data_IF_270601624361
#
_entry.id   IF_270601624361
#
_cell.length_a   1.000
_cell.length_b   1.000
_cell.length_c   1.000
_cell.angle_alpha   90.00
_cell.angle_beta   90.00
_cell.angle_gamma   90.00
#
_symmetry.space_group_name_H-M   'P 1'
#
loop_
_entity.id
_entity.type
_entity.pdbx_description
1 polymer ?
#
# COMPACT_ATOMS: atom_id res chain seq x y z
N UNK A 1 -17.79 4.88 3.45
CA UNK A 1 -17.04 4.21 4.68
C UNK A 1 -16.76 4.63 5.61
N UNK A 2 -16.28 5.75 5.88
CA UNK A 2 -16.18 6.52 6.71
C UNK A 2 -16.94 7.37 7.75
N UNK A 3 -18.02 7.73 7.32
CA UNK A 3 -18.85 8.38 7.68
C UNK A 3 -20.24 7.08 8.18
N UNK A 4 -19.65 5.88 8.25
CA UNK A 4 -20.58 4.85 8.24
C UNK A 4 -20.08 4.13 9.42
N UNK A 5 -18.59 4.24 9.58
CA UNK A 5 -18.22 3.84 10.74
C UNK A 5 -18.23 4.63 12.56
N UNK A 6 -18.40 6.19 11.80
CA UNK A 6 -17.97 7.24 12.42
C UNK A 6 -19.41 7.45 12.69
N UNK A 7 -20.48 6.66 12.85
CA UNK A 7 -21.94 7.64 12.74
C UNK A 7 -21.95 8.22 13.94
N UNK A 8 -22.37 9.68 13.17
CA UNK A 8 -22.68 10.91 14.43
C UNK A 8 -21.66 11.57 15.03
N UNK A 9 -19.81 11.27 14.65
CA UNK A 9 -19.23 12.16 14.45
C UNK A 9 -18.88 13.40 13.19
N UNK A 10 -18.84 14.10 13.49
CA UNK A 10 -18.76 15.78 12.45
C UNK A 10 -17.22 15.51 11.81
N UNK A 11 -16.59 14.92 12.79
CA UNK A 11 -14.98 14.39 11.73
C UNK A 11 -14.31 13.11 11.44
N UNK A 12 -15.51 12.52 11.19
CA UNK A 12 -15.57 11.14 10.48
C UNK A 12 -14.68 10.72 9.14
N UNK A 13 -14.86 12.52 8.20
CA UNK A 13 -13.91 12.09 7.17
C UNK A 13 -12.72 12.33 7.36
N UNK A 14 -12.25 13.06 8.69
CA UNK A 14 -10.57 13.43 8.69
C UNK A 14 -10.03 12.42 9.44
N UNK A 15 -10.77 11.03 10.40
CA UNK A 15 -9.99 9.81 10.70
C UNK A 15 -9.53 9.34 9.69
N UNK A 16 -8.09 8.92 9.51
CA UNK A 16 -7.13 8.78 9.06
C UNK A 16 -7.47 7.09 9.33
N UNK A 17 -7.92 5.65 8.77
CA UNK A 17 -7.90 4.41 8.38
C UNK A 17 -6.53 3.98 8.95
N UNK A 18 -6.24 3.39 9.26
CA UNK A 18 -4.18 2.92 9.18
C UNK A 18 -4.75 1.37 9.96
N UNK A 19 -3.91 0.60 9.20
CA UNK A 19 -4.36 -1.05 9.73
C UNK A 19 -3.63 -1.65 10.64
N UNK A 20 -2.61 -1.28 11.08
CA UNK A 20 -1.78 -1.39 12.27
C UNK A 20 -2.49 -0.89 13.68
N UNK A 21 -3.13 0.32 13.74
CA UNK A 21 -3.89 0.62 14.85
C UNK A 21 -5.00 0.06 15.20
N UNK A 22 -5.83 -0.34 13.78
CA UNK A 22 -7.17 -0.61 13.77
C UNK A 22 -6.65 -2.01 14.53
N UNK A 23 -5.89 -2.99 13.98
CA UNK A 23 -5.73 -4.33 14.50
C UNK A 23 -5.24 -4.34 15.99
N UNK A 24 -4.75 -3.72 16.34
CA UNK A 24 -4.13 -3.13 17.48
C UNK A 24 -5.27 -2.61 18.61
N UNK A 25 -6.24 -2.32 18.39
CA UNK A 25 -7.32 -1.61 19.11
C UNK A 25 -8.17 -2.79 19.08
N UNK A 26 -8.33 -3.44 18.09
CA UNK A 26 -9.37 -4.63 18.25
C UNK A 26 -8.81 -5.78 18.56
N UNK A 27 -7.21 -6.33 19.30
CA UNK A 27 -7.02 -7.12 19.87
C UNK A 27 -6.53 -7.11 20.87
N UNK A 28 -5.97 -5.75 21.36
CA UNK A 28 -5.79 -5.83 22.85
C UNK A 28 -6.19 -4.46 23.47
N UNK A 29 -6.85 -3.03 22.97
CA UNK A 29 -7.51 -2.41 22.76
C UNK A 29 -6.46 -1.14 23.48
N UNK A 30 -5.08 -2.17 23.00
CA UNK A 30 -4.31 -0.72 23.28
C UNK A 30 -3.43 0.13 22.51
N UNK A 31 -4.47 0.57 20.93
CA UNK A 31 -3.99 2.35 20.52
C UNK A 31 -4.77 3.29 21.69
N UNK A 32 -3.63 3.84 21.86
CA UNK A 32 -3.78 5.22 22.18
C UNK A 32 -5.05 6.56 21.69
N UNK A 33 -5.11 6.42 20.26
CA UNK A 33 -5.77 7.32 19.54
C UNK A 33 -7.49 6.63 20.06
N UNK A 34 -8.09 7.86 20.40
CA UNK A 34 -9.61 7.54 21.27
C UNK A 34 -10.53 7.79 19.97
N UNK A 35 -9.91 7.77 18.36
CA UNK A 35 -10.78 7.44 17.53
C UNK A 35 -10.51 6.05 16.80
N UNK A 36 -9.75 5.10 17.15
CA UNK A 36 -9.50 3.65 17.06
C UNK A 36 -10.72 3.11 17.45
N UNK A 37 -11.05 3.32 18.76
CA UNK A 37 -11.85 2.93 20.15
C UNK A 37 -12.94 2.20 19.72
N UNK A 38 -13.53 2.51 18.29
CA UNK A 38 -14.80 2.21 18.03
C UNK A 38 -14.66 0.19 17.17
N UNK A 39 -13.37 0.29 16.97
CA UNK A 39 -12.99 -1.08 16.73
C UNK A 39 -13.05 -2.19 17.70
N UNK A 40 -12.93 -1.83 18.92
CA UNK A 40 -13.33 -2.53 20.07
C UNK A 40 -14.39 -3.14 20.20
N UNK A 41 -15.38 -2.93 19.01
CA UNK A 41 -16.99 -3.33 19.47
C UNK A 41 -17.12 -4.33 18.42
N UNK A 42 -17.57 -5.45 18.80
CA UNK A 42 -17.55 -6.51 17.64
C UNK A 42 -18.38 -6.28 16.22
N UNK A 43 -17.73 -7.20 15.07
CA UNK A 43 -18.33 -6.55 14.02
C UNK A 43 -17.86 -5.11 13.23
N UNK A 44 -17.49 -4.38 13.99
CA UNK A 44 -16.83 -3.58 13.35
C UNK A 44 -15.75 -3.14 12.15
N UNK A 45 -15.01 -4.30 12.32
CA UNK A 45 -13.31 -4.69 11.65
C UNK A 45 -14.12 -5.45 10.46
N UNK A 46 -15.44 -6.55 11.01
CA UNK A 46 -15.53 -6.83 9.81
C UNK A 46 -16.91 -6.48 8.48
N UNK A 47 -16.88 -4.94 9.16
CA UNK A 47 -17.28 -4.02 8.46
C UNK A 47 -16.81 -3.00 7.88
N UNK A 48 -15.68 -2.57 7.95
CA UNK A 48 -14.40 -2.27 7.62
C UNK A 48 -14.44 -2.90 6.59
N UNK A 49 -13.76 -4.14 6.70
CA UNK A 49 -13.11 -5.17 5.49
C UNK A 49 -14.48 -5.65 4.47
N UNK A 50 -15.44 -5.49 4.56
CA UNK A 50 -16.53 -5.99 3.63
C UNK A 50 -16.83 -4.45 2.92
N UNK A 51 -16.77 -2.91 3.63
CA UNK A 51 -16.76 -2.10 3.31
C UNK A 51 -15.70 -1.21 1.94
N UNK A 52 -14.24 -1.82 2.32
CA UNK A 52 -13.48 -1.71 1.46
C UNK A 52 -13.59 -2.90 0.57
N UNK A 53 -13.60 -3.94 0.44
CA UNK A 53 -14.05 -4.77 -0.54
C UNK A 53 -15.29 -4.78 -1.40
N UNK A 54 -16.22 -3.75 -0.49
CA UNK A 54 -17.11 -3.21 -1.93
C UNK A 54 -16.70 -1.78 -2.31
N UNK A 55 -15.88 -1.03 -1.75
CA UNK A 55 -15.25 0.05 -2.56
C UNK A 55 -14.58 -0.79 -3.86
N UNK A 56 -13.43 -0.99 -3.84
CA UNK A 56 -12.39 -1.67 -4.76
C UNK A 56 -13.44 -2.16 -6.13
N UNK A 57 -14.26 -3.11 -5.81
CA UNK A 57 -15.18 -3.33 -6.72
C UNK A 57 -15.82 -2.63 -7.51
N UNK A 58 -17.01 -1.68 -6.64
CA UNK A 58 -17.27 -0.45 -7.08
C UNK A 58 -16.79 0.31 -8.00
N UNK A 59 -15.48 0.66 -7.74
CA UNK A 59 -14.88 1.67 -8.55
C UNK A 59 -13.50 0.87 -9.42
N UNK A 60 -13.76 -0.48 -9.27
CA UNK A 60 -12.95 -1.67 -10.58
C UNK A 60 -11.56 -1.06 -10.30
N UNK A 61 -11.14 -0.91 -8.74
CA UNK A 61 -9.42 -0.57 -8.58
C UNK A 61 -8.81 -1.99 -8.59
N UNK A 62 -7.54 -1.80 -9.18
CA UNK A 62 -6.98 -3.10 -9.87
C UNK A 62 -5.89 -2.56 -8.24
N UNK A 63 -5.76 -4.15 -7.97
CA UNK A 63 -4.60 -3.74 -6.54
C UNK A 63 -3.41 -5.03 -7.19
N UNK A 64 -2.76 -4.86 -6.59
CA UNK A 64 -1.10 -5.32 -7.14
C UNK A 64 -0.47 -5.07 -6.07
N UNK A 65 0.33 -6.18 -5.63
CA UNK A 65 1.84 -5.95 -5.18
C UNK A 65 2.56 -6.85 -4.99
N UNK A 66 3.66 -7.20 -4.24
CA UNK A 66 5.14 -7.98 -4.62
C UNK A 66 5.27 -8.45 -3.17
N UNK A 67 5.49 -9.70 -3.17
CA UNK A 67 5.88 -10.47 -1.85
C UNK A 67 7.57 -10.72 -1.92
N UNK A 68 7.90 -10.32 -1.12
CA UNK A 68 10.12 -11.24 -0.89
C UNK A 68 10.32 -11.39 -0.25
N UNK A 69 10.94 -13.17 -0.40
CA UNK A 69 11.07 -13.56 0.76
C UNK A 69 12.77 -12.79 1.34
N UNK A 70 12.74 -12.27 2.42
CA UNK A 70 13.37 -11.31 2.81
C UNK A 70 14.85 -12.26 3.12
N UNK A 71 14.76 -13.57 3.71
CA UNK A 71 16.30 -14.56 4.00
C UNK A 71 16.87 -15.17 2.56
N UNK A 72 15.75 -15.52 1.77
CA UNK A 72 16.70 -15.46 0.50
C UNK A 72 17.39 -13.82 -0.08
N UNK A 73 16.78 -13.35 0.09
CA UNK A 73 16.79 -11.84 -0.69
C UNK A 73 18.47 -11.24 -0.16
N UNK A 74 18.75 -11.95 1.54
CA UNK A 74 19.86 -11.41 2.05
C UNK A 74 21.14 -12.48 1.78
N UNK A 75 20.51 -13.49 1.49
CA UNK A 75 21.67 -14.00 0.54
C UNK A 75 22.41 -14.38 -0.82
N UNK A 76 21.52 -13.44 -1.51
CA UNK A 76 21.37 -13.13 -3.12
C UNK A 76 22.40 -11.79 -3.02
N UNK A 77 22.38 -10.71 -1.90
CA UNK A 77 22.47 -9.73 -1.77
C UNK A 77 23.01 -9.27 -0.93
N UNK A 78 24.49 -9.77 -0.50
CA UNK A 78 24.87 -9.86 0.81
C UNK A 78 25.82 -8.16 0.79
N UNK A 79 25.53 -7.63 1.98
CA UNK A 79 26.61 -6.10 1.94
C UNK A 79 25.41 -5.32 1.44
N UNK A 80 24.09 -5.26 0.75
CA UNK A 80 23.54 -4.18 -0.01
C UNK A 80 22.25 -3.45 1.62
N UNK A 81 22.65 -2.17 1.65
CA UNK A 81 21.62 -1.60 2.17
C UNK A 81 20.30 -1.67 2.20
N UNK A 82 19.38 -2.59 2.58
CA UNK A 82 18.05 -2.33 2.16
C UNK A 82 17.50 -2.71 1.29
N UNK A 83 18.05 -4.41 0.82
CA UNK A 83 17.85 -4.69 -0.64
C UNK A 83 16.34 -4.87 -0.97
N UNK A 84 15.36 -5.63 0.21
CA UNK A 84 14.18 -5.52 0.14
C UNK A 84 13.31 -4.98 -0.44
N UNK A 85 13.33 -3.10 -0.02
CA UNK A 85 12.64 -2.26 -0.42
C UNK A 85 12.83 -1.95 -2.01
N UNK A 86 14.27 -2.24 -2.08
CA UNK A 86 14.72 -1.51 -3.58
C UNK A 86 14.68 -2.44 -4.43
N UNK A 87 14.02 -3.53 -4.39
CA UNK A 87 13.77 -4.60 -5.29
C UNK A 87 12.14 -4.90 -5.20
N UNK A 88 11.41 -4.77 -4.27
CA UNK A 88 10.23 -4.95 -4.33
C UNK A 88 9.56 -3.53 -5.08
N UNK A 89 10.05 -2.17 -4.65
CA UNK A 89 9.78 -1.33 -5.36
C UNK A 89 9.93 -1.71 -7.15
N UNK A 90 10.92 -1.84 -7.53
CA UNK A 90 11.35 -2.18 -9.00
C UNK A 90 10.34 -3.31 -9.15
N UNK A 91 10.19 -4.65 -8.39
CA UNK A 91 9.37 -5.15 -9.35
C UNK A 91 7.56 -4.81 -8.99
N UNK A 92 7.44 -3.80 -8.25
CA UNK A 92 5.95 -2.93 -8.55
C UNK A 92 6.05 -2.24 -9.89
N UNK A 93 6.94 -1.47 -9.56
CA UNK A 93 7.17 -0.77 -10.72
C UNK A 93 6.86 -1.52 -12.38
N UNK A 94 7.30 -2.41 -12.20
CA UNK A 94 7.64 -3.49 -13.46
C UNK A 94 5.95 -4.14 -13.85
N UNK A 95 5.22 -4.10 -12.92
CA UNK A 95 3.84 -4.49 -12.15
C UNK A 95 2.79 -3.46 -12.69
N UNK A 96 3.25 -2.27 -12.51
CA UNK A 96 2.43 -0.81 -12.65
C UNK A 96 2.67 -0.53 -14.20
N UNK A 97 4.04 -0.79 -15.18
CA UNK A 97 4.39 -0.62 -16.39
C UNK A 97 3.20 -1.60 -17.08
N UNK A 98 3.47 -2.69 -16.57
CA UNK A 98 2.76 -3.73 -17.22
C UNK A 98 1.18 -3.27 -17.34
N UNK A 99 0.66 -3.12 -16.33
CA UNK A 99 -0.79 -2.50 -16.28
C UNK A 99 -1.23 -1.27 -17.30
N UNK A 100 -0.14 -0.36 -17.16
CA UNK A 100 -0.48 0.53 -17.74
C UNK A 100 -0.05 0.17 -19.25
N UNK A 101 0.68 -0.20 -20.15
CA UNK A 101 0.64 -0.96 -21.38
C UNK A 101 -0.02 -1.61 -21.83
N UNK A 102 -1.04 -2.36 -20.73
CA UNK A 102 -2.30 -3.69 -20.88
C UNK A 102 -3.66 -2.46 -21.31
N UNK A 103 -3.26 -1.14 -20.75
CA UNK A 103 -4.83 -0.52 -20.51
C UNK A 103 -4.41 0.65 -21.59
N UNK A 104 -3.14 1.20 -22.03
CA UNK A 104 -2.84 2.13 -22.76
C UNK A 104 -2.78 3.14 -22.43
N UNK A 105 -2.39 3.34 -21.27
CA UNK A 105 -2.37 4.50 -20.25
C UNK A 105 -1.20 5.34 -19.18
N UNK A 106 -0.88 6.57 -19.32
CA UNK A 106 -0.19 6.58 -18.06
C UNK A 106 -0.54 6.79 -16.73
N UNK A 107 0.16 7.01 -15.98
CA UNK A 107 -0.25 7.61 -14.57
C UNK A 107 1.14 7.67 -13.40
N UNK A 108 0.65 8.49 -12.25
CA UNK A 108 1.37 9.09 -11.31
C UNK A 108 1.66 8.02 -10.45
N UNK A 109 2.63 8.29 -9.30
CA UNK A 109 3.01 7.08 -8.47
C UNK A 109 2.80 7.92 -6.99
N UNK A 110 2.02 7.45 -6.36
CA UNK A 110 2.14 8.40 -5.07
C UNK A 110 2.22 7.50 -3.91
N UNK A 111 3.39 7.63 -2.84
CA UNK A 111 4.22 6.82 -1.93
C UNK A 111 4.12 7.32 -1.12
N UNK A 112 3.60 6.07 0.36
CA UNK A 112 3.68 6.64 1.65
C UNK A 112 4.55 7.36 2.25
N UNK A 113 4.97 8.54 2.68
CA UNK A 113 6.54 8.52 3.31
C UNK A 113 6.96 8.25 4.10
N UNK A 114 8.38 7.73 3.86
CA UNK A 114 8.70 7.28 5.21
C UNK A 114 9.42 8.46 5.98
N UNK A 115 9.08 9.32 6.07
CA UNK A 115 9.97 10.52 6.23
C UNK A 115 11.31 10.75 5.63
N UNK A 116 12.37 11.57 5.45
CA UNK A 116 13.68 11.67 5.54
C UNK A 116 14.48 10.89 6.49
N UNK A 117 15.89 10.51 6.51
CA UNK A 117 16.11 10.15 4.80
C UNK A 117 15.67 8.90 4.38
N UNK A 118 14.36 8.26 4.90
CA UNK A 118 13.97 6.95 4.64
C UNK A 118 13.51 6.87 2.83
N UNK A 119 12.83 8.06 2.48
CA UNK A 119 12.37 7.88 1.49
C UNK A 119 13.58 8.33 0.18
N UNK A 120 14.40 8.81 0.56
CA UNK A 120 16.06 8.75 -0.63
C UNK A 120 16.22 7.26 -0.88
N UNK A 121 16.33 6.49 -0.73
CA UNK A 121 16.82 5.26 -1.64
C UNK A 121 15.46 4.86 -2.45
N UNK A 122 14.37 4.93 -2.02
CA UNK A 122 13.05 4.93 -3.40
C UNK A 122 13.29 5.91 -4.03
N UNK A 123 13.36 7.24 -4.01
CA UNK A 123 13.80 8.25 -5.00
C UNK A 123 14.89 7.47 -5.67
N UNK A 124 16.18 7.49 -5.03
CA UNK A 124 17.26 6.97 -5.83
C UNK A 124 16.66 5.82 -7.32
N UNK A 125 16.22 5.04 -6.26
CA UNK A 125 15.43 3.65 -7.29
C UNK A 125 15.12 4.06 -8.29
N UNK A 126 13.60 4.51 -8.02
CA UNK A 126 12.89 5.13 -8.75
C UNK A 126 13.76 5.96 -10.53
N UNK A 127 14.73 7.26 -10.21
CA UNK A 127 15.17 7.71 -10.98
C UNK A 127 15.64 6.43 -12.12
N UNK A 128 16.82 5.55 -11.10
CA UNK A 128 17.62 5.03 -12.00
C UNK A 128 16.66 4.28 -12.87
N UNK A 129 15.95 3.90 -12.29
CA UNK A 129 14.71 3.31 -12.94
C UNK A 129 14.25 3.51 -14.70
N UNK A 130 14.09 5.11 -14.18
CA UNK A 130 13.39 5.94 -15.19
C UNK A 130 14.76 6.04 -16.11
N UNK A 131 16.17 6.41 -15.46
CA UNK A 131 16.95 6.67 -16.76
C UNK A 131 17.93 5.71 -17.31
N UNK A 132 17.42 4.34 -16.48
CA UNK A 132 17.87 2.93 -16.92
C UNK A 132 17.31 2.11 -17.83
N UNK A 133 16.06 2.03 -17.21
CA UNK A 133 14.85 1.00 -17.39
C UNK A 133 15.27 -0.13 -16.73
N UNK A 134 14.16 -1.29 -16.89
CA UNK A 134 14.61 -2.67 -16.25
C UNK A 134 14.84 -3.80 -17.37
N UNK A 135 15.01 -4.65 -17.54
CA UNK A 135 14.96 -6.03 -18.17
C UNK A 135 13.87 -6.17 -19.14
N UNK A 136 12.93 -5.73 -18.77
CA UNK A 136 11.39 -5.65 -19.58
C UNK A 136 10.98 -4.43 -19.94
N UNK A 137 11.24 -3.20 -19.66
CA UNK A 137 11.38 -2.14 -19.73
C UNK A 137 12.07 -1.26 -20.10
N UNK A 138 11.73 -0.74 -21.38
CA UNK A 138 13.11 0.44 -21.57
C UNK A 138 12.99 1.84 -21.05
N UNK A 139 14.19 2.70 -20.57
CA UNK A 139 13.71 4.04 -20.09
C UNK A 139 12.54 4.78 -20.89
N UNK A 140 12.57 5.04 -22.16
CA UNK A 140 11.94 5.53 -22.82
C UNK A 140 10.35 5.11 -22.37
N UNK A 141 10.04 4.11 -22.06
CA UNK A 141 8.73 2.96 -21.89
C UNK A 141 8.41 4.14 -20.10
N UNK A 142 9.60 4.01 -19.06
CA UNK A 142 9.34 4.64 -17.81
C UNK A 142 8.69 6.33 -18.39
N UNK A 143 9.68 6.90 -18.79
CA UNK A 143 9.63 8.42 -18.97
C UNK A 143 8.14 8.99 -19.82
N UNK A 144 7.79 7.96 -20.79
CA UNK A 144 6.53 8.44 -21.48
C UNK A 144 4.99 7.77 -21.03
N UNK A 145 5.11 6.70 -20.13
CA UNK A 145 3.96 5.84 -19.05
C UNK A 145 4.06 6.64 -17.65
N UNK A 146 5.16 6.87 -17.16
CA UNK A 146 4.73 6.99 -15.69
C UNK A 146 5.09 8.36 -15.72
N UNK A 147 4.78 9.30 -14.51
CA UNK A 147 4.58 10.34 -14.02
C UNK A 147 5.67 10.59 -12.77
N UNK A 148 5.85 11.43 -12.13
CA UNK A 148 6.71 11.29 -11.25
C UNK A 148 6.21 11.08 -10.08
N UNK A 149 7.07 10.79 -9.12
CA UNK A 149 6.62 9.75 -7.65
C UNK A 149 6.86 11.06 -6.60
N UNK A 150 5.98 10.80 -6.16
CA UNK A 150 5.13 11.60 -5.08
C UNK A 150 5.31 11.15 -3.77
N UNK A 151 5.75 11.59 -2.64
CA UNK A 151 5.94 11.34 -0.91
C UNK A 151 4.97 11.99 -0.47
N UNK A 152 3.88 11.28 -0.02
CA UNK A 152 2.73 11.74 0.64
C UNK A 152 2.57 11.63 2.05
N UNK A 153 2.59 12.35 3.15
CA UNK A 153 2.61 12.41 4.49
C UNK A 153 1.14 11.75 4.53
N UNK A 154 1.11 11.06 6.17
CA UNK A 154 -0.16 10.45 6.66
C UNK A 154 -1.46 11.26 6.77
N UNK A 155 -0.81 12.62 7.36
CA UNK A 155 -1.20 13.54 7.47
C UNK A 155 -2.51 13.97 6.39
N UNK A 156 -2.14 13.62 5.36
CA UNK A 156 -2.57 14.33 3.42
C UNK A 156 -4.00 13.82 3.48
N UNK A 157 -4.18 12.44 4.48
CA UNK A 157 -5.60 11.81 4.66
C UNK A 157 -5.81 11.24 3.32
N UNK A 158 -5.10 10.88 2.11
CA UNK A 158 -5.24 10.54 0.82
C UNK A 158 -6.23 8.70 0.91
N UNK A 159 -7.03 9.24 0.47
CA UNK A 159 -7.87 7.71 0.58
C UNK A 159 -7.16 6.38 -0.10
N UNK A 160 -6.32 7.32 -1.59
CA UNK A 160 -5.84 5.72 -2.18
C UNK A 160 -4.75 5.19 -1.30
N UNK A 161 -3.74 6.05 -0.34
CA UNK A 161 -2.51 5.47 0.73
C UNK A 161 -3.24 4.43 1.75
N UNK A 162 -4.37 4.97 2.22
CA UNK A 162 -5.17 4.87 3.28
C UNK A 162 -5.79 2.92 3.04
N UNK A 163 -6.42 2.75 1.81
CA UNK A 163 -6.74 1.79 0.85
C UNK A 163 -5.25 0.84 0.79
N UNK A 164 -3.96 1.58 0.30
CA UNK A 164 -3.24 0.53 0.02
C UNK A 164 -2.52 -0.10 1.58
N UNK A 165 -2.71 0.83 2.21
CA UNK A 165 -2.35 -0.22 3.60
C UNK A 165 -2.85 -1.22 4.06
N UNK A 166 -4.33 -1.22 4.07
CA UNK A 166 -4.71 -2.50 3.65
C UNK A 166 -4.74 -4.02 2.84
N UNK A 167 -3.62 -3.86 1.88
CA UNK A 167 -3.43 -4.52 1.17
C UNK A 167 -2.16 -5.99 1.30
N UNK A 168 -1.21 -5.33 1.68
CA UNK A 168 0.08 -6.15 2.00
C UNK A 168 -0.07 -7.10 2.71
N UNK A 169 -1.39 -7.06 4.19
CA UNK A 169 -1.09 -8.34 4.90
C UNK A 169 -2.41 -9.29 4.25
N UNK A 170 -3.16 -8.60 3.51
CA UNK A 170 -3.93 -10.05 2.75
C UNK A 170 -2.97 -10.63 1.38
N UNK A 171 -2.37 -9.96 0.46
CA UNK A 171 -1.15 -10.37 -0.51
C UNK A 171 -0.56 -11.33 0.83
N UNK A 172 0.42 -10.99 1.75
CA UNK A 172 1.49 -11.34 2.51
C UNK A 172 0.93 -13.26 2.80
N UNK A 173 -0.42 -12.90 3.19
CA UNK A 173 -1.07 -14.04 3.86
C UNK A 173 -1.75 -15.00 2.18
N UNK A 174 -1.88 -14.62 1.42
CA UNK A 174 -2.05 -15.29 0.30
C UNK A 174 -1.21 -16.09 -0.51
N UNK A 175 0.10 -15.40 -0.80
CA UNK A 175 1.73 -15.73 -0.75
C UNK A 175 2.10 -17.01 0.27
N UNK A 176 1.70 -16.90 1.74
CA UNK A 176 2.06 -17.55 2.77
C UNK A 176 1.40 -19.23 2.57
N UNK A 177 0.26 -18.84 1.73
CA UNK A 177 -0.95 -20.38 1.66
C UNK A 177 -1.82 -20.14 2.72
N UNK A 178 -2.04 -18.94 3.56
CA UNK A 178 -3.23 -18.89 4.85
C UNK A 178 -4.28 -18.49 4.40
N UNK A 179 -4.96 -18.81 5.53
CA UNK A 179 -6.50 -18.38 5.03
C UNK A 179 -6.68 -17.29 5.49
N UNK A 180 -7.73 -16.53 4.55
CA UNK A 180 -7.65 -15.02 4.94
C UNK A 180 -8.19 -14.27 6.06
N UNK A 181 -7.31 -13.15 6.47
CA UNK A 181 -8.16 -12.79 7.89
C UNK A 181 -9.02 -12.58 8.36
N UNK A 182 -9.72 -11.64 6.91
CA UNK A 182 -11.09 -11.65 6.72
C UNK A 182 -11.93 -12.12 5.46
N UNK A 183 -13.46 -12.77 6.01
CA UNK A 183 -13.88 -13.50 5.00
C UNK A 183 -13.85 -12.41 3.52
N UNK A 184 -14.21 -11.06 3.56
CA UNK A 184 -14.65 -10.48 2.70
C UNK A 184 -13.83 -9.83 2.45
N UNK A 185 -11.85 -10.04 2.48
CA UNK A 185 -11.39 -9.53 1.73
C UNK A 185 -10.10 -9.99 0.98
#
# INVERSE_FOLDING_TARGET
LKLSLWAGDQQATTHILHEKEITEANKSGRSNDPCYTIFRANGTVEKLYAGLSKLIKMHSITTMGVCVNSDELSRLYPGETNPKLTIALQMLLENYCHFLKHNTATGDICYESLQEPGNQPLRQRFYELEALGTMYYTPHFFQTHIGDIEFCGKNENLAGLQLADFIPNTMARSAARMPPKHDSF
#
